data_IF_686972381731
#
_entry.id   IF_686972381731
#
_cell.length_a   1.000
_cell.length_b   1.000
_cell.length_c   1.000
_cell.angle_alpha   90.00
_cell.angle_beta   90.00
_cell.angle_gamma   90.00
#
_symmetry.space_group_name_H-M   'P 1'
#
loop_
_entity.id
_entity.type
_entity.pdbx_description
1 polymer ?
#
# COMPACT_ATOMS: atom_id res chain seq x y z
N UNK A 1 -11.98 -0.86 -4.86
CA UNK A 1 -12.24 -1.51 -6.29
C UNK A 1 -12.75 -3.11 -5.88
N UNK A 2 -13.74 -3.97 -5.89
CA UNK A 2 -13.43 -5.12 -6.03
C UNK A 2 -12.92 -5.70 -6.88
N UNK A 3 -11.70 -6.40 -6.62
CA UNK A 3 -11.05 -7.10 -7.78
C UNK A 3 -12.39 -8.02 -8.45
N UNK A 4 -12.46 -7.74 -9.72
CA UNK A 4 -13.30 -8.43 -10.84
C UNK A 4 -12.22 -9.73 -10.64
N UNK A 5 -12.91 -10.77 -10.80
CA UNK A 5 -12.66 -12.28 -10.52
C UNK A 5 -12.05 -12.28 -12.13
N UNK A 6 -10.89 -13.02 -11.73
CA UNK A 6 -9.45 -12.32 -12.79
C UNK A 6 -10.27 -13.68 -14.05
N UNK A 7 -10.27 -13.15 -15.34
CA UNK A 7 -10.79 -13.66 -16.28
C UNK A 7 -9.19 -14.00 -17.25
N UNK A 8 -8.80 -15.80 -17.75
CA UNK A 8 -8.07 -15.57 -18.24
C UNK A 8 -8.34 -14.91 -19.48
N UNK A 9 -7.36 -14.21 -20.08
CA UNK A 9 -7.46 -13.48 -21.51
C UNK A 9 -7.47 -14.12 -22.57
N UNK A 10 -7.37 -15.57 -22.42
CA UNK A 10 -7.12 -16.50 -23.67
C UNK A 10 -7.59 -17.91 -23.08
N UNK A 11 -8.26 -18.86 -23.33
CA UNK A 11 -8.77 -20.02 -23.14
C UNK A 11 -7.87 -21.28 -23.31
N UNK A 12 -6.63 -20.64 -23.79
CA UNK A 12 -5.58 -22.77 -24.24
C UNK A 12 -4.76 -21.53 -23.18
N UNK A 13 -4.47 -23.24 -22.95
CA UNK A 13 -3.11 -23.45 -22.05
C UNK A 13 -2.32 -24.54 -22.64
N UNK A 14 -0.89 -24.08 -22.73
CA UNK A 14 0.04 -25.50 -23.31
C UNK A 14 0.43 -26.43 -22.48
N UNK A 15 -0.54 -27.20 -21.78
CA UNK A 15 -0.35 -28.09 -20.69
C UNK A 15 1.82 -28.84 -20.52
N UNK A 16 2.14 -28.61 -21.68
CA UNK A 16 3.77 -28.94 -21.54
C UNK A 16 4.48 -27.85 -20.86
N UNK A 17 4.50 -26.77 -21.07
CA UNK A 17 4.63 -26.06 -19.69
C UNK A 17 4.29 -25.77 -18.43
N UNK A 18 3.62 -27.12 -17.66
CA UNK A 18 3.00 -27.10 -16.56
C UNK A 18 4.05 -27.41 -15.54
N UNK A 19 5.22 -28.20 -15.76
CA UNK A 19 6.40 -28.47 -15.17
C UNK A 19 7.47 -26.87 -14.97
N UNK A 20 7.50 -26.34 -15.73
CA UNK A 20 8.41 -24.97 -16.29
C UNK A 20 7.68 -23.60 -15.12
N UNK A 21 6.30 -23.82 -15.17
CA UNK A 21 5.60 -22.22 -14.28
C UNK A 21 5.71 -22.88 -12.95
N UNK A 22 5.11 -24.17 -12.67
CA UNK A 22 5.35 -24.41 -11.73
C UNK A 22 7.40 -24.58 -10.58
N UNK A 23 7.78 -24.95 -11.71
CA UNK A 23 9.19 -24.58 -11.09
C UNK A 23 9.38 -22.91 -10.84
N UNK A 24 8.85 -22.08 -11.81
CA UNK A 24 8.89 -20.62 -11.49
C UNK A 24 8.05 -20.24 -10.20
N UNK A 25 6.83 -20.95 -9.97
CA UNK A 25 6.31 -20.52 -8.62
C UNK A 25 7.46 -21.24 -7.69
N UNK A 26 8.18 -21.95 -7.44
CA UNK A 26 9.36 -22.67 -6.53
C UNK A 26 10.30 -21.41 -6.59
N UNK A 27 11.18 -21.18 -7.90
CA UNK A 27 11.98 -19.96 -7.41
C UNK A 27 11.56 -18.68 -7.07
N UNK A 28 10.38 -18.42 -7.42
CA UNK A 28 10.14 -17.40 -6.16
C UNK A 28 9.64 -17.18 -5.27
N UNK A 29 9.38 -18.36 -4.68
CA UNK A 29 8.94 -19.00 -3.37
C UNK A 29 10.71 -18.72 -2.45
N UNK A 30 11.14 -19.17 -3.18
CA UNK A 30 12.83 -19.12 -2.88
C UNK A 30 13.28 -17.83 -2.88
N UNK A 31 13.15 -17.25 -4.24
CA UNK A 31 13.92 -16.10 -4.01
C UNK A 31 13.14 -14.90 -2.97
N UNK A 32 11.42 -14.71 -2.28
CA UNK A 32 11.45 -14.63 -1.51
C UNK A 32 11.91 -15.08 -0.08
N UNK A 33 11.97 -16.80 0.75
CA UNK A 33 12.34 -16.47 1.50
C UNK A 33 14.00 -16.54 1.91
N UNK A 34 14.82 -16.42 0.55
CA UNK A 34 16.42 -15.99 0.56
C UNK A 34 16.42 -14.17 1.06
N UNK A 35 15.30 -13.37 1.07
CA UNK A 35 15.36 -12.09 0.97
C UNK A 35 14.77 -11.28 2.32
N UNK A 36 14.21 -12.30 2.56
CA UNK A 36 13.72 -11.96 4.20
C UNK A 36 12.20 -11.13 3.20
N UNK A 37 11.20 -11.39 2.54
CA UNK A 37 10.90 -10.58 1.80
C UNK A 37 11.32 -9.32 1.27
N UNK A 38 12.62 -8.82 1.26
CA UNK A 38 13.33 -7.57 0.76
C UNK A 38 14.10 -7.67 -0.53
N UNK A 39 14.15 -8.18 -1.63
CA UNK A 39 14.49 -8.85 -2.69
C UNK A 39 15.79 -7.73 -3.25
N UNK A 40 15.41 -6.33 -2.90
CA UNK A 40 15.91 -5.51 -3.89
C UNK A 40 15.55 -5.47 -5.39
N UNK A 41 16.12 -4.92 -6.07
CA UNK A 41 16.28 -4.63 -7.53
C UNK A 41 17.77 -5.22 -8.75
N UNK A 42 17.39 -5.61 -9.65
CA UNK A 42 18.58 -6.11 -10.28
C UNK A 42 18.84 -5.18 -10.80
N UNK A 43 20.34 -5.05 -10.70
CA UNK A 43 21.40 -4.30 -11.76
C UNK A 43 21.25 -3.64 -12.66
N UNK A 44 21.21 -2.84 -13.86
CA UNK A 44 21.02 -2.79 -15.13
C UNK A 44 21.91 -3.49 -16.24
N UNK A 45 23.26 -3.35 -15.32
CA UNK A 45 24.14 -5.00 -16.12
C UNK A 45 23.79 -6.06 -16.26
N UNK A 46 22.97 -6.07 -14.78
CA UNK A 46 22.63 -7.87 -15.07
C UNK A 46 21.15 -8.38 -15.79
N UNK A 47 20.49 -7.03 -16.05
CA UNK A 47 19.39 -7.23 -17.05
C UNK A 47 19.65 -7.25 -18.18
N UNK A 48 20.64 -6.46 -18.49
CA UNK A 48 21.10 -6.30 -19.97
C UNK A 48 21.65 -7.67 -20.28
N UNK A 49 22.69 -8.43 -19.46
CA UNK A 49 23.14 -9.58 -19.64
C UNK A 49 22.85 -11.09 -19.76
N UNK A 50 21.67 -10.46 -18.90
CA UNK A 50 20.28 -11.75 -18.79
C UNK A 50 19.45 -11.90 -20.02
N UNK A 51 18.87 -10.53 -20.32
CA UNK A 51 18.20 -10.16 -21.58
C UNK A 51 18.72 -10.70 -22.59
N UNK A 52 20.16 -10.63 -22.78
CA UNK A 52 20.83 -11.09 -23.92
C UNK A 52 21.21 -12.55 -23.88
N UNK A 53 21.70 -13.34 -22.64
CA UNK A 53 22.07 -14.44 -22.52
C UNK A 53 20.96 -15.22 -22.82
N UNK A 54 19.47 -14.98 -22.80
CA UNK A 54 18.42 -16.03 -22.65
C UNK A 54 17.32 -15.15 -23.91
N UNK A 55 17.92 -14.54 -24.58
CA UNK A 55 17.43 -13.74 -25.96
C UNK A 55 15.67 -13.28 -25.44
N UNK A 56 16.08 -12.45 -24.58
CA UNK A 56 14.44 -11.95 -23.89
C UNK A 56 14.90 -10.14 -24.36
N UNK A 57 13.66 -9.20 -24.33
CA UNK A 57 13.41 -7.81 -24.27
C UNK A 57 14.05 -7.54 -22.89
N UNK A 58 15.06 -6.87 -22.94
CA UNK A 58 15.45 -5.99 -21.15
C UNK A 58 14.18 -5.33 -20.68
N UNK A 59 13.63 -4.45 -21.43
CA UNK A 59 12.11 -4.08 -20.61
C UNK A 59 10.96 -5.06 -20.15
N UNK A 60 11.20 -6.51 -21.02
CA UNK A 60 10.52 -7.46 -20.66
C UNK A 60 10.66 -7.99 -19.09
N UNK A 61 11.83 -8.37 -19.30
CA UNK A 61 13.05 -8.88 -17.80
C UNK A 61 12.51 -7.47 -16.79
N UNK A 62 12.84 -6.49 -17.15
CA UNK A 62 12.70 -5.32 -15.91
C UNK A 62 11.36 -5.45 -15.78
N UNK A 63 10.21 -5.59 -16.42
CA UNK A 63 8.91 -5.91 -15.98
C UNK A 63 8.49 -7.01 -15.17
N UNK A 64 9.20 -8.34 -15.30
CA UNK A 64 9.13 -9.46 -14.40
C UNK A 64 9.86 -8.87 -13.17
N UNK A 65 10.79 -8.37 -13.05
CA UNK A 65 11.65 -8.22 -11.67
C UNK A 65 10.53 -6.85 -11.08
N UNK A 66 10.24 -6.18 -11.83
CA UNK A 66 9.27 -5.39 -11.16
C UNK A 66 7.85 -5.73 -10.37
N UNK A 67 7.60 -6.94 -11.02
CA UNK A 67 6.09 -7.45 -10.49
C UNK A 67 6.81 -8.04 -9.10
N UNK A 68 7.70 -8.73 -9.27
CA UNK A 68 8.40 -9.55 -8.11
C UNK A 68 8.95 -8.68 -6.67
N UNK A 69 8.72 -7.34 -7.17
CA UNK A 69 9.27 -6.66 -6.05
C UNK A 69 8.31 -6.37 -4.77
N UNK A 70 7.25 -6.62 -4.84
CA UNK A 70 6.42 -5.99 -3.93
C UNK A 70 5.26 -7.13 -3.75
N UNK A 71 4.85 -8.48 -3.53
CA UNK A 71 4.17 -9.59 -3.73
C UNK A 71 2.71 -8.99 -2.68
N UNK A 72 3.24 -8.35 -1.82
CA UNK A 72 1.86 -7.90 -0.87
C UNK A 72 0.92 -7.44 -1.32
N UNK A 73 0.94 -6.73 -2.40
CA UNK A 73 0.38 -5.76 -3.31
C UNK A 73 -1.21 -6.64 -3.60
N UNK A 74 -0.31 -7.68 -4.00
CA UNK A 74 -1.03 -9.22 -5.19
C UNK A 74 -1.99 -9.28 -3.58
N UNK A 75 -1.71 -9.63 -2.30
CA UNK A 75 -2.75 -10.10 -0.94
C UNK A 75 -4.24 -9.26 -1.83
N UNK A 76 -5.06 -10.74 -1.24
CA UNK A 76 -6.80 -10.03 -1.58
C UNK A 76 -7.53 -8.86 -0.75
N UNK A 77 -8.07 -8.58 -1.17
CA UNK A 77 -8.81 -6.93 -0.74
C UNK A 77 -9.69 -7.60 0.08
N UNK A 78 -9.85 -7.45 1.40
CA UNK A 78 -10.64 -7.19 2.68
C UNK A 78 -11.65 -5.93 1.85
N UNK A 79 -13.05 -6.65 1.62
CA UNK A 79 -14.39 -5.73 0.89
C UNK A 79 -14.69 -5.47 2.55
N UNK A 80 -15.10 -4.34 2.78
CA UNK A 80 -15.79 -4.04 4.14
C UNK A 80 -17.59 -4.61 4.10
N UNK A 81 -18.00 -5.34 5.21
CA UNK A 81 -19.55 -5.84 4.81
C UNK A 81 -19.83 -5.59 6.39
N UNK A 82 -21.42 -5.47 6.48
CA UNK A 82 -21.70 -5.32 7.68
C UNK A 82 -21.50 -3.58 8.62
N UNK A 83 -22.05 -2.73 7.65
CA UNK A 83 -21.71 -1.86 8.69
C UNK A 83 -22.19 -1.59 9.81
N UNK A 84 -21.73 -0.82 11.16
CA UNK A 84 -21.89 -0.97 12.39
C UNK A 84 -22.37 0.29 12.76
N UNK A 85 -21.20 1.31 12.56
CA UNK A 85 -21.31 2.47 13.18
C UNK A 85 -20.34 3.31 12.50
N UNK A 86 -20.67 4.76 12.69
CA UNK A 86 -19.21 5.87 12.36
C UNK A 86 -18.56 5.70 14.26
N UNK A 87 -17.47 5.85 14.09
CA UNK A 87 -16.52 6.02 15.61
C UNK A 87 -15.91 7.13 15.17
N UNK A 88 -16.31 8.71 15.65
CA UNK A 88 -15.75 10.18 15.77
C UNK A 88 -13.92 9.44 16.26
N UNK A 89 -13.06 10.79 16.00
CA UNK A 89 -11.83 10.39 16.18
C UNK A 89 -11.75 11.60 16.77
N UNK A 90 -11.42 12.57 15.38
CA UNK A 90 -11.07 13.66 15.11
C UNK A 90 -9.37 14.42 16.62
N UNK A 91 -8.52 13.39 15.76
CA UNK A 91 -7.20 13.10 16.08
C UNK A 91 -6.34 13.77 14.93
N UNK A 92 -5.27 14.62 15.29
CA UNK A 92 -4.62 15.38 14.32
C UNK A 92 -3.03 15.04 14.82
N UNK A 93 -1.93 15.84 13.67
CA UNK A 93 -0.51 15.81 14.06
C UNK A 93 -0.14 17.15 12.90
N UNK A 94 0.07 17.89 13.35
CA UNK A 94 0.71 18.93 12.92
C UNK A 94 1.92 19.28 12.43
N UNK A 95 2.52 19.62 11.15
CA UNK A 95 3.82 19.67 10.80
C UNK A 95 4.31 20.85 9.56
N UNK A 96 4.64 21.21 10.12
CA UNK A 96 5.53 22.49 8.75
C UNK A 96 4.14 23.37 8.02
N UNK A 97 3.01 23.52 8.49
CA UNK A 97 1.63 24.17 8.29
C UNK A 97 0.70 23.04 7.52
N UNK A 98 1.04 22.09 7.82
CA UNK A 98 0.21 20.94 7.01
C UNK A 98 -0.74 20.36 7.87
N UNK A 99 -1.60 19.97 8.30
CA UNK A 99 -2.50 19.59 9.33
C UNK A 99 -2.76 17.73 8.87
N UNK A 100 -2.31 16.93 9.37
CA UNK A 100 -2.80 15.67 9.28
C UNK A 100 -3.83 15.15 10.06
N UNK A 101 -4.93 14.46 9.82
CA UNK A 101 -6.14 14.21 10.50
C UNK A 101 -6.73 12.58 10.12
N UNK A 102 -7.04 12.03 11.77
CA UNK A 102 -7.84 10.95 11.67
C UNK A 102 -9.68 11.59 12.30
N UNK A 103 -10.38 11.94 10.99
CA UNK A 103 -11.58 12.36 11.16
C UNK A 103 -12.58 11.37 12.20
N UNK A 104 -12.54 9.78 11.52
CA UNK A 104 -13.67 8.80 12.11
C UNK A 104 -12.64 7.62 11.41
N UNK A 105 -13.50 6.58 12.26
CA UNK A 105 -13.22 5.36 11.60
C UNK A 105 -14.91 4.84 11.74
N UNK A 106 -14.92 4.31 10.20
CA UNK A 106 -16.28 3.21 9.99
C UNK A 106 -16.03 2.01 10.27
N UNK A 107 -16.92 1.48 11.11
CA UNK A 107 -17.00 -0.03 11.64
C UNK A 107 -17.71 -0.76 10.88
N UNK A 108 -16.81 -1.67 10.59
CA UNK A 108 -17.82 -2.93 9.82
C UNK A 108 -17.61 -3.98 10.98
N UNK A 109 -18.23 -5.29 10.32
CA UNK A 109 -18.71 -6.74 11.60
C UNK A 109 -17.07 -7.58 11.16
N UNK A 110 -16.47 -7.38 9.58
CA UNK A 110 -14.97 -7.83 8.97
C UNK A 110 -14.03 -6.81 9.10
N UNK A 111 -13.80 -5.56 9.00
CA UNK A 111 -12.63 -4.71 9.09
C UNK A 111 -13.28 -3.10 9.74
N UNK A 112 -12.64 -2.70 9.66
CA UNK A 112 -12.32 -1.02 10.05
C UNK A 112 -11.77 0.20 8.33
N UNK A 113 -12.66 1.38 8.55
CA UNK A 113 -12.11 1.84 7.77
C UNK A 113 -11.56 3.24 8.13
N UNK A 114 -10.73 3.59 8.24
CA UNK A 114 -9.79 4.94 8.84
C UNK A 114 -9.94 5.74 7.50
N UNK A 115 -10.64 6.86 7.99
CA UNK A 115 -10.98 8.67 7.44
C UNK A 115 -9.50 9.13 7.77
N UNK A 116 -8.49 9.85 6.67
CA UNK A 116 -7.51 10.11 6.69
C UNK A 116 -7.61 11.25 5.80
N UNK A 117 -7.21 12.83 6.52
CA UNK A 117 -7.19 13.94 5.18
C UNK A 117 -5.98 14.93 5.63
N UNK A 118 -5.66 15.28 4.61
CA UNK A 118 -4.70 16.35 4.77
C UNK A 118 -4.70 17.88 4.10
N UNK A 119 -4.96 18.83 5.02
CA UNK A 119 -5.10 20.23 4.53
C UNK A 119 -4.19 21.03 5.16
N UNK A 120 -3.76 21.64 3.92
CA UNK A 120 -2.67 22.86 3.72
C UNK A 120 -3.34 24.26 3.56
N UNK A 121 -2.81 25.09 3.74
CA UNK A 121 -2.92 26.61 2.85
C UNK A 121 -2.84 26.38 2.05
N UNK A 122 -3.46 27.30 0.83
CA UNK A 122 -2.77 26.87 -0.65
C UNK A 122 -1.57 28.78 -0.31
N UNK A 123 -0.65 28.11 -0.76
CA UNK A 123 0.69 28.98 -0.86
C UNK A 123 0.15 30.02 -1.56
N UNK A 124 0.29 31.26 -1.76
CA UNK A 124 -0.33 32.29 -2.89
C UNK A 124 1.22 32.66 -3.81
N UNK A 125 2.31 31.72 -3.53
CA UNK A 125 3.26 31.59 -4.39
C UNK A 125 3.25 30.91 -5.75
N UNK A 126 3.74 31.42 -6.47
CA UNK A 126 4.58 30.35 -7.66
C UNK A 126 5.17 29.16 -7.23
N UNK A 127 4.72 28.32 -6.50
CA UNK A 127 5.08 26.85 -6.12
C UNK A 127 4.64 25.71 -7.59
N UNK A 128 5.42 25.51 -8.32
CA UNK A 128 5.23 25.10 -9.63
C UNK A 128 4.14 23.80 -8.86
N UNK A 129 3.10 24.13 -8.91
CA UNK A 129 2.09 22.74 -8.84
C UNK A 129 2.33 21.10 -8.90
N UNK A 130 3.39 21.25 -10.17
CA UNK A 130 4.07 20.30 -11.00
C UNK A 130 5.33 19.45 -10.30
N UNK A 131 5.36 20.27 -8.82
CA UNK A 131 6.51 19.95 -8.17
C UNK A 131 6.25 19.25 -6.93
N UNK A 132 4.95 19.82 -6.58
CA UNK A 132 4.57 18.37 -5.04
C UNK A 132 3.62 17.19 -5.58
N UNK A 133 4.82 16.44 -5.94
CA UNK A 133 4.07 14.82 -5.71
C UNK A 133 3.45 14.65 -5.22
N UNK A 134 1.92 13.92 -5.20
CA UNK A 134 1.12 13.42 -4.28
C UNK A 134 1.97 12.17 -3.68
N UNK A 135 1.74 12.75 -2.14
CA UNK A 135 2.20 12.16 -0.87
C UNK A 135 1.10 11.28 -0.75
N UNK A 136 2.02 10.06 -0.60
CA UNK A 136 1.18 8.38 -0.41
C UNK A 136 1.72 8.12 0.94
N UNK A 137 0.53 7.41 1.58
CA UNK A 137 0.74 6.84 2.94
C UNK A 137 0.81 5.70 2.98
N UNK A 138 1.43 4.79 4.13
CA UNK A 138 1.15 3.23 4.78
C UNK A 138 0.83 3.76 5.40
N UNK A 139 -0.42 2.88 6.22
CA UNK A 139 -1.42 2.53 7.17
C UNK A 139 -0.35 1.71 8.20
N UNK A 140 -0.17 1.70 9.36
CA UNK A 140 0.30 0.60 10.08
C UNK A 140 -0.67 0.92 11.62
N UNK A 141 -1.17 -0.26 11.91
CA UNK A 141 -2.03 -0.31 13.49
C UNK A 141 -0.75 -1.13 14.46
N UNK A 142 -0.51 -0.58 15.61
CA UNK A 142 -0.45 -1.00 16.68
C UNK A 142 -1.23 -0.99 17.76
N UNK A 143 -1.68 -2.03 18.78
CA UNK A 143 -2.53 -2.36 19.36
C UNK A 143 -2.89 -3.28 20.66
N UNK A 144 -3.55 -2.96 21.09
CA UNK A 144 -3.52 -4.27 22.40
C UNK A 144 -3.73 -5.93 22.24
N UNK A 145 -3.14 -7.04 22.70
CA UNK A 145 -2.76 -7.99 22.04
C UNK A 145 -1.67 -8.02 20.93
N UNK A 146 -1.23 -9.05 20.92
CA UNK A 146 -0.43 -9.50 19.69
C UNK A 146 -1.14 -9.56 18.40
N UNK A 147 -2.02 -8.87 17.86
CA UNK A 147 -2.93 -8.55 16.85
C UNK A 147 -2.46 -8.18 15.35
N UNK A 148 -2.04 -8.83 14.63
CA UNK A 148 -0.98 -8.21 13.37
C UNK A 148 -2.44 -7.88 12.44
N UNK A 149 -2.75 -6.62 12.02
CA UNK A 149 -3.81 -6.19 11.43
C UNK A 149 -2.82 -5.44 9.77
N UNK A 150 -3.60 -6.11 8.67
CA UNK A 150 -3.77 -5.45 7.49
C UNK A 150 -3.93 -4.49 7.10
N UNK A 151 -3.41 -3.22 6.83
CA UNK A 151 -3.87 -1.97 6.31
C UNK A 151 -3.59 -2.00 4.93
N UNK A 152 -4.95 -1.61 4.25
CA UNK A 152 -4.62 -1.59 2.98
C UNK A 152 -5.23 0.04 2.78
N UNK A 153 -4.00 0.62 2.10
CA UNK A 153 -4.60 2.29 0.82
C UNK A 153 -5.62 1.83 0.21
N UNK A 154 -6.73 2.50 -0.11
CA UNK A 154 -7.83 2.54 -0.66
C UNK A 154 -7.65 3.40 -1.91
N UNK A 155 -6.82 4.34 -1.79
CA UNK A 155 -6.42 5.57 -2.59
C UNK A 155 -7.36 6.52 -2.28
N UNK A 156 -6.84 7.87 -2.62
CA UNK A 156 -7.23 8.89 -2.34
C UNK A 156 -7.55 10.08 -3.31
N UNK A 157 -8.15 10.89 -2.97
CA UNK A 157 -8.60 11.92 -4.20
C UNK A 157 -8.14 13.20 -2.80
N UNK A 158 -7.70 14.38 -4.39
CA UNK A 158 -7.45 15.85 -3.46
C UNK A 158 -7.47 16.49 -4.23
N UNK A 159 -7.19 18.05 -4.01
CA UNK A 159 -6.50 19.31 -4.48
C UNK A 159 -5.45 19.69 -3.51
N UNK A 160 -4.68 20.74 -3.82
CA UNK A 160 -3.54 21.24 -3.58
C UNK A 160 -3.96 21.23 -1.65
N UNK A 161 -4.86 22.10 -1.68
CA UNK A 161 -5.07 22.51 0.05
C UNK A 161 -5.79 21.04 0.80
N UNK A 162 -6.26 20.13 0.11
CA UNK A 162 -7.07 19.03 0.99
C UNK A 162 -6.91 17.83 0.50
N UNK A 163 -6.62 16.71 1.14
CA UNK A 163 -6.18 15.28 0.50
C UNK A 163 -6.92 14.42 1.59
N UNK A 164 -8.54 13.64 0.81
CA UNK A 164 -8.42 12.79 1.65
C UNK A 164 -7.70 11.10 1.13
N UNK A 165 -7.97 10.30 1.88
CA UNK A 165 -7.53 8.91 2.44
C UNK A 165 -8.50 8.08 2.93
N UNK A 166 -8.65 6.62 2.45
CA UNK A 166 -9.35 5.81 3.23
C UNK A 166 -8.13 4.39 3.09
N UNK A 167 -8.10 3.94 4.48
CA UNK A 167 -6.92 3.06 4.41
C UNK A 167 -8.59 1.77 5.05
N UNK A 168 -8.25 0.30 4.64
CA UNK A 168 -8.97 -0.54 5.17
C UNK A 168 -7.94 -1.26 6.23
N UNK A 169 -8.15 -1.77 7.29
CA UNK A 169 -7.88 -2.43 8.38
C UNK A 169 -8.48 -3.73 8.87
N UNK A 170 -7.56 -5.09 8.35
CA UNK A 170 -8.31 -6.25 8.99
C UNK A 170 -7.41 -6.83 9.56
N UNK A 171 -7.84 -7.97 11.07
CA UNK A 171 -9.07 -7.68 11.31
C UNK A 171 -9.50 -5.98 11.64
N UNK A 172 -11.30 -5.95 11.95
CA UNK A 172 -11.77 -4.51 12.61
C UNK A 172 -11.25 -4.48 14.01
N UNK A 173 -10.49 -3.04 13.96
CA UNK A 173 -10.06 -2.38 15.37
C UNK A 173 -11.31 -2.99 16.43
N UNK A 174 -10.95 -3.18 17.30
CA UNK A 174 -12.13 -2.95 18.51
C UNK A 174 -12.53 -1.98 18.48
N UNK A 175 -13.69 -2.19 19.55
CA UNK A 175 -14.64 -0.77 19.40
C UNK A 175 -14.17 0.66 20.41
N UNK A 176 -13.09 0.00 21.89
CA UNK A 176 -12.68 0.90 22.31
C UNK A 176 -11.00 1.63 21.30
N UNK A 177 -11.14 2.58 21.15
CA UNK A 177 -10.02 2.93 20.15
C UNK A 177 -8.98 3.54 21.02
N UNK A 178 -9.14 3.50 22.15
CA UNK A 178 -7.91 4.56 22.88
C UNK A 178 -6.69 3.90 23.01
N UNK A 179 -6.55 2.12 22.92
CA UNK A 179 -5.18 2.29 23.00
C UNK A 179 -4.29 1.72 21.62
N UNK A 180 -5.02 2.19 20.62
CA UNK A 180 -4.80 1.92 19.20
C UNK A 180 -3.77 3.26 18.54
N UNK A 181 -2.80 3.19 18.02
CA UNK A 181 -1.45 4.15 17.05
C UNK A 181 -2.04 3.78 15.78
N UNK A 182 -2.29 4.57 15.27
CA UNK A 182 -2.05 4.76 13.76
C UNK A 182 -0.89 5.37 13.49
N UNK A 183 0.08 4.71 12.70
CA UNK A 183 1.47 5.02 12.17
C UNK A 183 1.30 5.32 10.98
N UNK A 184 1.67 6.46 10.20
CA UNK A 184 1.29 7.23 8.77
C UNK A 184 2.78 6.85 8.35
N UNK A 185 3.56 6.48 7.41
CA UNK A 185 4.79 6.02 6.70
C UNK A 185 4.61 6.83 5.11
N UNK A 186 5.39 7.86 5.05
CA UNK A 186 5.11 8.61 3.57
C UNK A 186 5.62 7.57 2.58
N UNK A 187 5.60 7.44 1.43
CA UNK A 187 5.94 6.90 0.72
C UNK A 187 5.95 7.85 -1.30
N UNK A 188 6.63 7.81 -2.08
CA UNK A 188 6.89 8.83 -3.36
C UNK A 188 6.73 7.57 -4.14
N UNK A 189 6.11 7.90 -5.47
CA UNK A 189 5.69 7.25 -6.61
C UNK A 189 6.75 7.97 -7.72
N UNK A 190 7.20 7.04 -8.30
CA UNK A 190 7.49 5.63 -8.84
C UNK A 190 8.40 4.41 -7.69
N UNK A 191 9.21 5.16 -7.08
CA UNK A 191 9.78 4.16 -6.47
C UNK A 191 9.61 3.81 -4.82
N UNK A 192 8.87 3.29 -4.32
CA UNK A 192 8.46 2.97 -3.49
C UNK A 192 8.94 2.80 -2.26
N UNK A 193 10.43 3.72 -2.31
CA UNK A 193 11.10 4.46 -1.34
C UNK A 193 10.04 5.60 -0.21
N UNK A 194 10.28 4.92 0.81
CA UNK A 194 10.01 5.96 2.13
C UNK A 194 10.59 7.20 2.40
N UNK A 195 10.19 8.01 2.72
CA UNK A 195 10.65 9.58 2.33
C UNK A 195 11.41 9.60 3.83
N UNK A 196 11.34 9.04 4.50
CA UNK A 196 11.76 9.04 5.80
C UNK A 196 10.74 9.60 6.78
N UNK A 197 9.44 10.41 6.22
CA UNK A 197 8.54 10.74 6.71
C UNK A 197 7.51 9.78 7.78
N UNK A 198 8.05 9.84 8.50
CA UNK A 198 6.81 8.94 9.95
C UNK A 198 5.77 9.57 10.67
N UNK A 199 4.72 9.77 10.96
CA UNK A 199 4.23 10.02 12.55
C UNK A 199 2.70 9.28 12.74
N UNK A 200 2.77 9.26 14.15
CA UNK A 200 1.67 8.46 14.75
C UNK A 200 0.69 9.69 15.16
N UNK A 201 -0.66 8.89 15.28
CA UNK A 201 -2.09 9.24 15.76
C UNK A 201 -2.88 8.32 17.00
N UNK A 202 -2.17 8.94 18.29
CA UNK A 202 -2.99 7.69 19.52
C UNK A 202 -4.21 8.59 19.57
N UNK A 203 -5.08 7.13 19.54
CA UNK A 203 -6.27 7.38 19.24
C UNK A 203 -7.08 7.64 20.45
N UNK A 204 -6.34 7.93 21.70
CA UNK A 204 -6.78 8.20 23.03
C UNK A 204 -8.67 9.10 23.16
N UNK A 205 -9.40 8.37 23.20
CA UNK A 205 -11.02 9.21 23.54
C UNK A 205 -10.65 10.58 24.46
#
# INVERSE_FOLDING_TARGET
MNQMPFEPPVDHYEEQLESIDEQICKLIKQRKELSDNNPGFPTKELMSRWATKYNLYEDFVKSVFSHLLDEEMYKPVVEPKGFQKNVPVLKSFEKDSVFYSVTFVRQFENASVVHFTIDQEDFDGEMDIRKKRPSLFYLSVEGEGAVEYDCRNNFGGGSVGHQSFTFTVSPALPDDLSNIKLIFKEYIIPLKKTSGFEFVIQMDN
#
